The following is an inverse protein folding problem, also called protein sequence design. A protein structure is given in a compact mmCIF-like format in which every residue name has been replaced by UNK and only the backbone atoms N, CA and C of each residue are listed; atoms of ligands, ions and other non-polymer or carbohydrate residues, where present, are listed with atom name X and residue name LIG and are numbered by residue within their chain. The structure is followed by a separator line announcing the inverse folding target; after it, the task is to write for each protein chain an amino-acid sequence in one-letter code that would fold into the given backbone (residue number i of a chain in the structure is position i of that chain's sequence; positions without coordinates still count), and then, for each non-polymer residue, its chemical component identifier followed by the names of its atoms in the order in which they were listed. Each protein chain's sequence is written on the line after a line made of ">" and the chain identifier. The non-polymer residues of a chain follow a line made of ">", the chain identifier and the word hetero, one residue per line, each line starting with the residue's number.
data_IF_359899898252
#
_entry.id   IF_359899898252
#
_cell.length_a   1.000
_cell.length_b   1.000
_cell.length_c   1.000
_cell.angle_alpha   90.00
_cell.angle_beta   90.00
_cell.angle_gamma   90.00
#
_symmetry.space_group_name_H-M   'P 1'
#
loop_
_entity.id
_entity.type
_entity.pdbx_description
1 polymer ?
#
# COMPACT_ATOMS: atom_id res chain seq x y z
N UNK A 1 3.69 -28.07 11.79
CA UNK A 1 4.47 -26.86 11.75
C UNK A 1 4.37 -26.93 10.46
N UNK A 2 4.28 -26.91 9.55
CA UNK A 2 4.25 -26.62 8.17
C UNK A 2 2.96 -25.73 7.76
N UNK A 3 1.98 -26.24 8.93
CA UNK A 3 0.64 -25.06 8.81
C UNK A 3 1.07 -24.24 9.32
N UNK A 4 1.82 -24.02 10.47
CA UNK A 4 2.08 -23.04 11.39
C UNK A 4 2.77 -21.89 10.62
N UNK A 5 3.34 -22.41 9.80
CA UNK A 5 3.95 -21.38 8.71
C UNK A 5 3.21 -20.89 7.77
N UNK A 6 2.66 -21.45 7.24
CA UNK A 6 1.27 -20.80 6.31
C UNK A 6 0.47 -19.98 6.97
N UNK A 7 0.34 -20.73 8.31
CA UNK A 7 -1.21 -19.71 9.23
C UNK A 7 -0.01 -18.26 9.46
N UNK A 8 1.14 -18.16 9.87
CA UNK A 8 1.49 -17.14 10.03
C UNK A 8 2.20 -15.93 8.42
N UNK A 9 2.33 -16.85 7.45
CA UNK A 9 2.29 -16.20 6.00
C UNK A 9 0.99 -15.30 6.17
N UNK A 10 -0.18 -15.86 6.10
CA UNK A 10 -1.55 -15.39 5.93
C UNK A 10 -1.81 -14.68 7.11
N UNK A 11 -1.58 -15.00 7.80
CA UNK A 11 -1.63 -13.62 9.07
C UNK A 11 -0.59 -12.33 9.40
N UNK A 12 0.38 -13.05 8.80
CA UNK A 12 1.36 -11.52 8.04
C UNK A 12 0.72 -10.32 7.52
N UNK A 13 0.38 -11.13 5.88
CA UNK A 13 -0.53 -10.62 4.76
C UNK A 13 -1.36 -9.87 5.51
N UNK A 14 -2.36 -10.51 6.06
CA UNK A 14 -3.48 -9.83 6.76
C UNK A 14 -3.13 -8.39 7.77
N UNK A 15 -2.24 -8.88 8.45
CA UNK A 15 -1.67 -7.57 9.26
C UNK A 15 -1.06 -6.63 8.50
N UNK A 16 -0.71 -6.74 7.39
CA UNK A 16 0.23 -5.77 6.79
C UNK A 16 -0.57 -4.71 5.87
N UNK A 17 -2.29 -5.45 5.20
CA UNK A 17 -3.27 -4.67 5.06
C UNK A 17 -4.03 -3.66 5.95
N UNK A 18 -3.87 -4.58 7.19
CA UNK A 18 -4.61 -3.28 7.99
C UNK A 18 -3.83 -2.31 8.58
N UNK A 19 -2.45 -3.01 8.81
CA UNK A 19 -1.69 -1.45 8.82
C UNK A 19 -1.51 -0.64 7.74
N UNK A 20 -1.73 -1.09 6.69
CA UNK A 20 -1.84 -0.23 5.20
C UNK A 20 -2.98 0.84 5.33
N UNK A 21 -4.23 0.07 6.07
CA UNK A 21 -5.39 0.85 5.66
C UNK A 21 -5.36 1.79 6.73
N UNK A 22 -4.68 1.64 7.76
CA UNK A 22 -4.46 2.65 8.98
C UNK A 22 -3.47 3.63 8.40
N UNK A 23 -2.66 3.34 7.50
CA UNK A 23 -1.37 4.54 6.90
C UNK A 23 -2.38 5.81 5.96
N UNK A 24 -3.32 4.60 5.29
CA UNK A 24 -4.38 5.56 4.72
C UNK A 24 -5.15 6.36 5.36
N UNK A 25 -5.22 6.15 6.03
CA UNK A 25 -6.62 7.06 6.87
C UNK A 25 -5.81 8.46 7.50
N UNK A 26 -4.59 8.06 8.02
CA UNK A 26 -3.58 9.13 8.47
C UNK A 26 -3.00 10.18 7.31
N UNK A 27 -3.24 9.38 6.23
CA UNK A 27 -2.48 10.33 4.56
C UNK A 27 -3.92 10.85 4.78
N UNK A 28 -5.17 10.72 4.79
CA UNK A 28 -6.65 11.09 4.58
C UNK A 28 -6.64 12.26 5.25
N UNK A 29 -6.56 12.08 6.71
CA UNK A 29 -6.28 13.26 7.19
C UNK A 29 -5.62 14.04 7.16
N UNK A 30 -4.45 14.01 6.75
CA UNK A 30 -3.15 14.98 6.24
C UNK A 30 -4.37 15.50 5.16
N UNK A 31 -4.25 15.06 3.68
CA UNK A 31 -4.90 15.95 2.64
C UNK A 31 -6.22 16.72 3.33
N UNK A 32 -6.96 16.10 4.41
CA UNK A 32 -8.38 17.11 4.91
C UNK A 32 -7.88 18.31 5.20
N UNK A 33 -6.96 18.29 6.08
CA UNK A 33 -6.37 19.61 7.04
C UNK A 33 -6.45 20.88 5.96
N UNK A 34 -6.95 21.65 6.71
CA UNK A 34 -7.27 23.08 6.05
C UNK A 34 -6.05 24.08 5.65
N UNK A 35 -5.64 24.49 4.35
CA UNK A 35 -4.76 25.68 4.09
C UNK A 35 -4.80 26.63 4.97
N UNK A 36 -4.17 27.17 5.92
CA UNK A 36 -4.41 28.14 7.00
C UNK A 36 -3.03 29.11 6.59
N UNK A 37 -2.43 28.19 5.25
CA UNK A 37 -0.85 29.08 5.30
C UNK A 37 -1.47 30.59 4.51
N UNK A 38 -1.10 31.73 4.65
CA UNK A 38 -1.29 32.82 4.29
C UNK A 38 -0.15 32.81 3.51
N UNK A 39 1.08 32.91 3.62
CA UNK A 39 2.54 32.75 2.75
C UNK A 39 2.47 32.00 1.41
N UNK A 40 2.58 33.15 0.18
CA UNK A 40 2.40 32.33 -0.61
C UNK A 40 3.58 31.02 -0.90
N UNK A 41 4.68 30.95 -0.36
CA UNK A 41 5.68 29.91 -0.29
C UNK A 41 4.94 29.03 0.61
N UNK A 42 4.77 29.15 1.53
CA UNK A 42 4.05 28.19 2.54
C UNK A 42 3.21 27.42 2.21
N UNK A 43 2.32 27.73 1.41
CA UNK A 43 1.31 27.47 0.77
C UNK A 43 1.16 26.74 -0.05
N UNK A 44 2.17 27.07 -0.91
CA UNK A 44 2.90 25.65 -1.91
C UNK A 44 3.55 24.80 -1.84
N UNK A 45 3.92 24.90 -0.66
CA UNK A 45 4.25 23.26 0.38
C UNK A 45 3.65 22.77 0.80
N UNK A 46 2.58 23.33 1.47
CA UNK A 46 1.54 22.64 1.49
C UNK A 46 0.83 21.70 1.06
N UNK A 47 0.31 22.39 -0.58
CA UNK A 47 -0.12 21.79 -1.32
C UNK A 47 0.45 20.78 -1.85
N UNK A 48 1.44 20.68 -2.29
CA UNK A 48 2.76 19.38 -2.18
C UNK A 48 3.12 18.96 -1.60
N UNK A 49 2.59 18.86 -0.82
CA UNK A 49 2.38 17.74 0.77
C UNK A 49 1.07 17.02 0.49
N UNK A 50 0.02 17.78 0.31
CA UNK A 50 -0.95 17.28 0.41
C UNK A 50 -0.93 16.18 -0.72
N UNK A 51 -0.58 16.84 -2.01
CA UNK A 51 -0.20 15.52 -3.08
C UNK A 51 0.58 14.42 -2.97
N UNK A 52 1.83 14.73 -2.50
CA UNK A 52 2.41 13.52 -2.16
C UNK A 52 1.71 12.52 -1.13
N UNK A 53 0.88 12.73 -0.04
CA UNK A 53 0.09 12.17 0.82
C UNK A 53 -0.57 11.53 -0.31
N UNK A 54 -1.20 12.31 -1.39
CA UNK A 54 -2.23 11.24 -1.76
C UNK A 54 -1.42 10.55 -2.92
N UNK A 55 -0.38 10.79 -3.57
CA UNK A 55 -0.06 9.73 -4.43
C UNK A 55 0.24 8.34 -3.05
N UNK A 56 1.18 8.78 -2.19
CA UNK A 56 1.46 8.00 -1.68
C UNK A 56 0.02 7.02 -0.80
N UNK A 57 -1.17 7.29 -0.64
CA UNK A 57 -2.10 6.71 -1.18
C UNK A 57 -2.84 5.71 -1.85
N UNK A 58 -1.78 6.30 -2.98
CA UNK A 58 -2.48 5.36 -4.04
C UNK A 58 -1.49 4.17 -4.41
N UNK A 59 -0.08 4.43 -4.00
CA UNK A 59 1.00 3.28 -4.13
C UNK A 59 0.44 2.51 -2.85
N UNK A 60 -0.57 3.26 -1.48
CA UNK A 60 -0.31 2.35 -0.47
C UNK A 60 -1.09 1.13 -1.00
N UNK A 61 -2.65 1.83 -1.40
CA UNK A 61 -4.28 1.27 -2.30
C UNK A 61 -3.37 -0.03 -3.32
N UNK A 62 -2.47 0.46 -3.99
CA UNK A 62 -2.49 -0.78 -5.12
C UNK A 62 -1.39 -2.15 -4.09
N UNK A 63 -0.82 -1.69 -3.40
CA UNK A 63 -0.16 -2.37 -2.31
C UNK A 63 -1.21 -3.37 -1.45
N UNK A 64 -2.21 -3.30 -1.04
CA UNK A 64 -3.10 -3.72 -0.47
C UNK A 64 -3.86 -4.55 -1.52
N UNK A 65 -4.69 -3.83 -2.93
CA UNK A 65 -4.93 -4.83 -3.61
C UNK A 65 -3.75 -6.24 -3.83
N UNK A 66 -2.70 -5.83 -4.29
CA UNK A 66 -1.84 -7.28 -4.19
C UNK A 66 -1.30 -8.00 -3.43
N UNK A 67 -1.93 -7.30 -2.25
CA UNK A 67 -1.87 -8.22 -0.77
C UNK A 67 -2.69 -9.38 -0.71
N UNK A 68 -3.96 -8.55 -1.65
CA UNK A 68 -5.44 -9.14 -1.11
C UNK A 68 -5.48 -9.91 -2.30
N UNK A 69 -4.92 -10.02 -2.86
CA UNK A 69 -4.91 -11.01 -4.67
C UNK A 69 -3.90 -12.52 -4.27
N UNK A 70 -3.07 -12.32 -3.20
CA UNK A 70 -2.04 -13.49 -3.04
C UNK A 70 -2.83 -14.25 -1.87
N UNK A 71 -3.80 -13.68 -0.69
CA UNK A 71 -4.13 -14.13 -0.25
C UNK A 71 -5.46 -15.01 -0.66
N UNK A 72 -6.44 -13.79 -1.84
CA UNK A 72 -7.16 -15.02 -2.63
C UNK A 72 -6.89 -15.59 -3.09
N UNK A 73 -5.58 -15.83 -3.93
CA UNK A 73 -5.02 -16.88 -5.22
C UNK A 73 -5.01 -18.26 -3.86
N UNK A 74 -4.44 -18.17 -3.11
CA UNK A 74 -4.24 -18.88 -1.81
C UNK A 74 -2.88 -19.77 -2.10
N UNK A 75 -2.07 -18.96 -3.32
CA UNK A 75 -1.07 -19.44 -3.54
C UNK A 75 0.06 -18.97 -2.96
N UNK A 76 1.27 -19.22 -3.58
CA UNK A 76 2.55 -18.56 -2.49
C UNK A 76 2.98 -18.02 -2.99
N UNK A 77 3.72 -17.49 -2.57
CA UNK A 77 4.64 -16.22 -2.89
C UNK A 77 5.89 -16.64 -3.90
N UNK A 78 6.15 -18.03 -4.28
CA UNK A 78 6.54 -18.55 -5.21
C UNK A 78 5.96 -18.33 -6.14
N UNK A 79 4.57 -18.57 -6.31
CA UNK A 79 4.01 -18.82 -7.76
C UNK A 79 4.02 -17.30 -8.14
N UNK A 80 4.10 -16.41 -7.34
CA UNK A 80 3.69 -15.16 -7.94
C UNK A 80 5.15 -14.62 -8.64
N UNK A 81 6.41 -14.84 -7.93
CA UNK A 81 7.32 -14.77 -8.31
C UNK A 81 7.53 -15.30 -9.51
N UNK A 82 6.94 -16.17 -9.51
CA UNK A 82 7.67 -17.15 -11.12
C UNK A 82 6.60 -16.75 -12.00
N UNK A 83 5.41 -16.00 -11.77
CA UNK A 83 4.67 -15.28 -13.31
C UNK A 83 5.65 -13.86 -13.26
N UNK A 84 5.82 -13.46 -12.12
CA UNK A 84 6.51 -11.84 -12.38
C UNK A 84 7.58 -12.48 -13.50
N UNK A 85 8.45 -13.66 -13.80
CA UNK A 85 9.73 -13.72 -14.24
C UNK A 85 9.47 -13.86 -15.31
N UNK A 86 8.35 -14.59 -15.77
CA UNK A 86 7.79 -15.54 -16.72
C UNK A 86 7.23 -13.94 -17.89
N UNK A 87 6.74 -12.90 -17.23
CA UNK A 87 5.95 -11.95 -17.73
C UNK A 87 7.22 -10.89 -18.36
N UNK A 88 8.26 -11.02 -17.50
CA UNK A 88 9.38 -10.13 -17.95
C UNK A 88 10.48 -10.97 -19.10
N UNK A 89 10.03 -12.27 -19.40
CA UNK A 89 10.64 -12.79 -20.09
C UNK A 89 10.47 -12.22 -21.85
N UNK A 90 9.34 -12.36 -21.73
CA UNK A 90 8.41 -12.28 -22.21
C UNK A 90 8.42 -10.72 -23.22
N UNK A 91 8.84 -10.07 -22.57
CA UNK A 91 8.78 -8.59 -23.18
C UNK A 91 10.31 -8.62 -23.40
#
# INVERSE_FOLDING_TARGET
>A
MKDNNKDYALDTLERLIEASKGAIDLLIEEISKPLLEEDDAKRRQAIKAKRECFEDCQEILLGIKNLEDRIKDGSSLIEDKKDFKGSFAER
#
